data_IF_181933485585
#
_entry.id   IF_181933485585
#
_cell.length_a   1.000
_cell.length_b   1.000
_cell.length_c   1.000
_cell.angle_alpha   90.00
_cell.angle_beta   90.00
_cell.angle_gamma   90.00
#
_symmetry.space_group_name_H-M   'P 1'
#
loop_
_entity.id
_entity.type
_entity.pdbx_description
1 polymer ?
#
# COMPACT_ATOMS: atom_id res chain seq x y z
N UNK A 1 -4.18 5.32 14.40
CA UNK A 1 -2.59 5.05 14.03
C UNK A 1 -1.90 4.99 15.15
N UNK A 2 -0.90 3.86 15.36
CA UNK A 2 -0.08 4.00 16.53
C UNK A 2 1.79 4.80 16.01
N UNK A 3 2.26 5.38 16.98
CA UNK A 3 3.53 5.91 16.34
C UNK A 3 4.43 4.74 15.57
N UNK A 4 4.28 3.42 16.37
CA UNK A 4 5.10 2.50 15.64
C UNK A 4 4.42 2.40 13.49
N UNK A 5 3.40 2.33 14.12
CA UNK A 5 2.39 2.02 12.68
C UNK A 5 2.96 3.52 11.46
N UNK A 6 3.19 4.68 11.91
CA UNK A 6 3.53 5.84 11.20
C UNK A 6 4.69 5.53 10.93
N UNK A 7 5.71 5.16 11.62
CA UNK A 7 7.83 4.98 11.30
C UNK A 7 7.57 3.71 10.46
N UNK A 8 6.72 2.54 10.66
CA UNK A 8 6.73 1.16 9.37
C UNK A 8 6.13 1.82 8.20
N UNK A 9 5.07 2.52 8.08
CA UNK A 9 5.04 3.26 6.68
C UNK A 9 5.88 4.15 5.80
N UNK A 10 6.60 4.88 6.85
CA UNK A 10 7.47 6.06 6.37
C UNK A 10 9.01 5.20 6.01
N UNK A 11 8.68 4.19 6.79
CA UNK A 11 9.89 3.24 5.87
C UNK A 11 9.92 2.46 4.71
N UNK A 12 8.86 1.58 4.72
CA UNK A 12 8.31 1.01 3.46
C UNK A 12 8.27 2.16 2.46
N UNK A 13 7.67 3.31 2.75
CA UNK A 13 7.74 4.35 1.30
C UNK A 13 9.17 4.63 0.55
N UNK A 14 10.00 5.23 2.01
CA UNK A 14 11.48 5.45 1.37
C UNK A 14 12.21 4.21 0.81
N UNK A 15 11.78 3.02 0.96
CA UNK A 15 12.58 1.97 0.63
C UNK A 15 11.70 1.38 -0.71
N UNK A 16 10.52 1.81 -1.43
CA UNK A 16 9.74 1.67 -2.24
C UNK A 16 9.76 2.95 -3.55
N UNK A 17 10.40 3.73 -2.52
CA UNK A 17 10.10 5.03 -3.32
C UNK A 17 8.77 5.57 -3.70
N UNK A 18 8.01 5.26 -3.51
CA UNK A 18 6.52 5.37 -3.64
C UNK A 18 6.29 6.85 -2.51
N UNK A 19 5.35 7.70 -2.52
CA UNK A 19 5.53 8.56 -1.18
C UNK A 19 3.99 9.15 -0.80
N UNK A 20 2.98 8.41 -1.51
CA UNK A 20 1.54 8.41 -0.98
C UNK A 20 1.01 7.06 0.06
N UNK A 21 1.19 7.82 1.49
CA UNK A 21 0.33 7.53 2.74
C UNK A 21 -0.67 6.73 2.84
N UNK A 22 -1.76 7.53 1.78
CA UNK A 22 -2.91 6.94 2.08
C UNK A 22 -2.74 5.21 1.35
N UNK A 23 -2.03 5.33 -0.22
CA UNK A 23 -1.82 3.98 -0.96
C UNK A 23 -1.28 3.07 0.12
N UNK A 24 -0.01 3.58 0.39
CA UNK A 24 0.96 2.35 1.29
C UNK A 24 -0.08 1.82 2.66
N UNK A 25 -1.08 2.85 3.45
CA UNK A 25 -1.59 1.94 4.26
C UNK A 25 -2.93 1.43 3.45
N UNK A 26 -3.43 1.12 2.49
CA UNK A 26 -4.18 0.39 1.72
C UNK A 26 -3.84 -0.88 1.36
N UNK A 27 -2.04 -0.52 0.85
CA UNK A 27 -1.10 -2.05 0.86
C UNK A 27 -0.94 -2.57 1.95
N UNK A 28 -1.06 -2.17 2.67
CA UNK A 28 -0.53 -2.77 4.11
C UNK A 28 -1.85 -3.63 4.49
N UNK A 29 -2.96 -2.85 5.10
CA UNK A 29 -4.26 -3.63 5.12
C UNK A 29 -4.84 -4.66 4.39
N UNK A 30 -4.75 -3.82 3.07
CA UNK A 30 -4.85 -5.53 2.16
C UNK A 30 -4.41 -6.58 2.24
N UNK A 31 -2.69 -6.64 2.32
CA UNK A 31 -1.54 -8.03 2.54
C UNK A 31 -2.22 -8.30 4.02
N UNK A 32 -2.56 -7.53 5.00
CA UNK A 32 -2.62 -8.10 6.37
C UNK A 32 -4.01 -8.75 6.60
N UNK A 33 -5.17 -8.61 5.77
CA UNK A 33 -6.43 -9.29 5.67
C UNK A 33 -6.55 -9.73 4.24
N UNK A 34 -5.29 -10.05 3.57
CA UNK A 34 -5.98 -10.78 2.27
C UNK A 34 -6.88 -11.01 1.43
N UNK A 35 -7.21 -8.79 1.53
CA UNK A 35 -8.06 -8.72 0.56
C UNK A 35 -7.69 -8.22 -0.58
N UNK A 36 -8.56 -8.12 -1.70
CA UNK A 36 -8.62 -7.39 -2.89
C UNK A 36 -8.55 -5.58 -2.26
N UNK A 37 -7.68 -5.22 -3.47
CA UNK A 37 -8.20 -3.65 -3.96
C UNK A 37 -8.75 -3.33 -5.21
N UNK A 38 -10.11 -2.54 -4.96
CA UNK A 38 -10.43 -1.85 -5.81
C UNK A 38 -9.96 -0.28 -6.73
N UNK A 39 -9.55 -0.45 -7.65
CA UNK A 39 -8.71 1.18 -7.63
C UNK A 39 -8.99 1.23 -9.38
N UNK A 40 -9.13 2.44 -9.86
CA UNK A 40 -8.65 2.98 -11.02
C UNK A 40 -7.71 3.30 -11.89
N UNK A 41 -6.72 3.21 -10.55
CA UNK A 41 -5.04 3.50 -11.28
C UNK A 41 -4.66 2.36 -10.13
N UNK A 42 -4.56 1.28 -10.97
CA UNK A 42 -3.67 0.30 -10.10
C UNK A 42 -2.00 0.08 -9.97
N UNK A 43 -1.51 1.31 -10.96
CA UNK A 43 -0.20 1.46 -11.35
C UNK A 43 0.55 1.98 -10.25
N UNK A 44 0.20 2.74 -8.91
CA UNK A 44 0.88 3.19 -8.13
C UNK A 44 0.72 2.19 -6.88
N UNK A 45 -0.18 1.81 -6.67
CA UNK A 45 -0.29 -0.01 -5.56
C UNK A 45 0.47 -0.67 -6.34
N UNK A 46 0.88 -1.52 -7.40
CA UNK A 46 1.47 -2.02 -7.94
C UNK A 46 2.81 -1.97 -7.83
N UNK A 47 3.47 -0.88 -7.93
CA UNK A 47 5.12 -0.16 -7.45
C UNK A 47 5.61 -0.61 -5.63
N UNK A 48 4.23 -0.54 -5.21
CA UNK A 48 4.16 -0.39 -3.89
C UNK A 48 4.28 -2.09 -3.32
N UNK A 49 4.36 -2.89 -3.63
CA UNK A 49 3.81 -4.52 -3.33
C UNK A 49 3.04 -4.73 -4.68
N UNK A 50 4.32 -6.00 -5.21
CA UNK A 50 3.70 -6.16 -6.60
C UNK A 50 2.50 -7.92 -6.14
N UNK A 51 2.36 -8.03 -4.93
CA UNK A 51 2.00 -9.14 -4.24
C UNK A 51 0.49 -8.76 -4.33
N UNK A 52 0.21 -7.56 -4.52
CA UNK A 52 -1.21 -7.16 -4.19
C UNK A 52 -2.22 -7.83 -5.21
N UNK A 53 -3.70 -8.06 -4.93
CA UNK A 53 -4.65 -8.40 -5.52
C UNK A 53 -5.67 -7.27 -5.75
N UNK A 54 -5.07 -6.51 -7.13
CA UNK A 54 -5.68 -5.65 -7.82
C UNK A 54 -7.00 -5.55 -8.60
N UNK A 55 -8.00 -5.14 -8.60
CA UNK A 55 -9.08 -5.29 -9.38
C UNK A 55 -9.49 -3.39 -10.40
N UNK A 56 -9.34 -3.66 -11.14
CA UNK A 56 -9.43 -2.22 -11.78
C UNK A 56 -10.76 -2.00 -12.00
N UNK A 57 -11.81 -0.36 -12.04
CA UNK A 57 -12.72 -0.11 -12.42
C UNK A 57 -12.68 0.64 -13.42
#
# INVERSE_FOLDING_TARGET
>A
MTEGLALQLGCTLADSGASDVVDMHVALLARKLGAAIFTSDPGDLAKIDSALTLVTV
#
